data_IF_796077074431
#
_entry.id   IF_796077074431
#
_cell.length_a   1.000
_cell.length_b   1.000
_cell.length_c   1.000
_cell.angle_alpha   90.00
_cell.angle_beta   90.00
_cell.angle_gamma   90.00
#
_symmetry.space_group_name_H-M   'P 1'
#
loop_
_entity.id
_entity.type
_entity.pdbx_description
1 polymer ?
#
# COMPACT_ATOMS: atom_id res chain seq x y z
N UNK A 1 11.74 -4.25 4.31
CA UNK A 1 11.49 -5.74 4.34
C UNK A 1 10.70 -6.08 2.40
N UNK A 2 11.72 -7.09 1.75
CA UNK A 2 10.99 -8.16 1.00
C UNK A 2 10.41 -8.90 1.31
N UNK A 3 9.51 -9.06 0.50
CA UNK A 3 8.39 -10.44 0.10
C UNK A 3 8.56 -11.01 -1.05
N UNK A 4 8.75 -12.10 -1.33
CA UNK A 4 8.77 -12.78 -2.68
C UNK A 4 7.54 -13.49 -2.79
N UNK A 5 6.33 -13.57 -3.48
CA UNK A 5 5.70 -14.35 -3.66
C UNK A 5 5.73 -15.49 -4.81
N UNK A 6 5.11 -17.09 -5.07
CA UNK A 6 5.60 -18.02 -5.46
C UNK A 6 5.24 -17.22 -6.95
N UNK A 7 5.47 -18.51 -7.90
CA UNK A 7 5.60 -17.84 -9.41
C UNK A 7 4.14 -18.20 -9.18
N UNK A 8 2.92 -17.64 -10.21
CA UNK A 8 2.29 -17.76 -10.82
C UNK A 8 2.17 -18.30 -12.24
N UNK A 9 1.26 -19.47 -12.64
CA UNK A 9 1.39 -19.73 -14.16
C UNK A 9 0.63 -18.95 -14.47
N UNK A 10 0.47 -17.95 -15.77
CA UNK A 10 -0.15 -17.25 -16.45
C UNK A 10 -0.20 -17.43 -17.62
N UNK A 11 -0.98 -17.80 -18.52
CA UNK A 11 -0.83 -17.61 -19.98
C UNK A 11 0.21 -18.61 -20.83
N UNK A 12 0.65 -19.40 -20.25
CA UNK A 12 1.83 -20.41 -20.97
C UNK A 12 3.10 -19.82 -20.56
N UNK A 13 3.15 -18.87 -19.41
CA UNK A 13 4.49 -18.30 -18.77
C UNK A 13 4.38 -18.07 -17.07
N UNK A 14 5.00 -17.94 -16.51
CA UNK A 14 5.55 -16.99 -15.09
C UNK A 14 5.36 -16.34 -14.59
N UNK A 15 4.66 -15.89 -13.56
CA UNK A 15 4.58 -14.32 -13.13
C UNK A 15 5.24 -14.34 -11.64
N UNK A 16 5.82 -13.57 -11.13
CA UNK A 16 5.85 -13.43 -9.95
C UNK A 16 5.55 -12.01 -9.45
N UNK A 17 5.02 -11.63 -8.36
CA UNK A 17 5.15 -10.29 -7.54
C UNK A 17 6.57 -10.54 -6.34
N UNK A 18 7.16 -9.20 -5.73
CA UNK A 18 8.02 -8.61 -5.08
C UNK A 18 7.60 -7.70 -4.61
N UNK A 19 7.00 -7.79 -2.93
CA UNK A 19 6.91 -6.41 -2.28
C UNK A 19 8.18 -5.79 -1.90
N UNK A 20 8.90 -4.63 -2.10
CA UNK A 20 9.76 -4.05 -0.75
C UNK A 20 8.81 -3.06 0.12
N UNK A 21 8.93 -3.55 1.06
CA UNK A 21 7.97 -2.52 2.49
C UNK A 21 8.42 -1.81 3.47
N UNK A 22 7.81 -0.50 3.54
CA UNK A 22 8.19 0.20 4.42
C UNK A 22 7.63 0.11 6.14
N UNK A 23 7.24 1.01 7.04
CA UNK A 23 7.26 2.47 6.13
C UNK A 23 8.24 3.42 5.62
N UNK A 24 8.32 4.42 4.51
CA UNK A 24 9.78 5.27 4.42
C UNK A 24 9.48 6.37 4.20
N UNK A 25 9.77 7.52 4.56
CA UNK A 25 10.09 8.89 4.04
C UNK A 25 9.44 9.04 2.69
N UNK A 26 8.82 9.71 2.41
CA UNK A 26 8.72 9.71 0.69
C UNK A 26 9.43 11.02 0.52
N UNK A 27 10.44 10.56 -1.11
CA UNK A 27 10.72 11.34 -2.00
C UNK A 27 10.40 12.47 -2.95
N UNK A 28 11.03 13.57 -3.09
CA UNK A 28 10.40 14.79 -3.28
C UNK A 28 9.64 14.09 -4.07
N UNK A 29 9.48 13.51 -5.38
CA UNK A 29 8.31 13.35 -6.29
C UNK A 29 6.99 12.87 -6.13
N UNK A 30 7.13 11.87 -4.68
CA UNK A 30 5.95 11.38 -3.84
C UNK A 30 5.63 12.55 -3.53
N UNK A 31 6.39 13.17 -2.48
CA UNK A 31 5.94 14.64 -1.18
C UNK A 31 5.18 15.20 -2.64
N UNK A 32 5.74 15.78 -3.82
CA UNK A 32 4.97 16.49 -5.21
C UNK A 32 3.77 15.81 -5.39
N UNK A 33 3.38 14.89 -5.14
CA UNK A 33 2.32 13.72 -5.95
C UNK A 33 1.20 14.03 -4.66
N UNK A 34 1.73 13.56 -3.58
CA UNK A 34 0.57 13.50 -2.91
C UNK A 34 0.09 15.21 -2.71
N UNK A 35 0.97 16.13 -2.38
CA UNK A 35 0.65 17.22 -2.58
C UNK A 35 -0.59 17.64 -3.31
N UNK A 36 -0.46 17.25 -4.80
CA UNK A 36 -1.43 17.24 -5.76
C UNK A 36 -2.58 16.65 -5.39
N UNK A 37 -2.19 15.34 -5.05
CA UNK A 37 -3.61 14.54 -5.09
C UNK A 37 -4.45 15.42 -3.56
N UNK A 38 -3.66 16.04 -2.49
CA UNK A 38 -4.70 16.48 -1.55
C UNK A 38 -5.29 17.54 -1.90
N UNK A 39 -4.52 18.17 -2.91
CA UNK A 39 -4.97 19.59 -3.12
C UNK A 39 -6.47 19.56 -4.27
N UNK A 40 -6.31 18.52 -4.95
CA UNK A 40 -6.98 18.14 -5.74
C UNK A 40 -8.65 17.77 -5.36
N UNK A 41 -8.65 17.47 -3.99
CA UNK A 41 -9.59 16.89 -3.11
C UNK A 41 -10.14 18.32 -2.06
N UNK A 42 -9.45 19.03 -2.04
CA UNK A 42 -9.46 20.50 -1.45
C UNK A 42 -8.90 20.09 0.25
N UNK A 43 -8.00 19.12 0.74
CA UNK A 43 -7.50 18.87 1.61
C UNK A 43 -5.72 19.80 1.40
N UNK A 44 -5.00 19.92 2.33
CA UNK A 44 -3.66 19.62 2.84
C UNK A 44 -3.07 18.66 3.24
N UNK A 45 -1.72 18.41 2.64
CA UNK A 45 -0.71 17.48 2.89
C UNK A 45 -0.06 18.01 4.12
N UNK A 46 -0.35 16.65 5.15
CA UNK A 46 0.23 17.07 6.56
C UNK A 46 1.66 16.00 6.39
N UNK A 47 1.70 14.98 6.26
CA UNK A 47 2.71 13.85 6.20
C UNK A 47 2.52 12.56 4.67
N UNK A 48 3.89 11.97 4.30
CA UNK A 48 3.81 11.58 2.99
C UNK A 48 4.77 9.95 3.58
N UNK A 49 4.04 8.97 3.56
CA UNK A 49 4.65 7.62 3.81
C UNK A 49 4.55 7.08 2.56
N UNK A 50 5.95 6.35 2.01
CA UNK A 50 6.25 5.06 0.83
C UNK A 50 5.96 3.79 1.58
N UNK A 51 4.74 3.18 1.09
CA UNK A 51 4.12 1.81 1.62
C UNK A 51 4.73 0.75 1.59
N UNK A 52 5.01 0.58 -0.09
CA UNK A 52 5.43 -0.44 -0.83
C UNK A 52 5.96 -0.18 -1.91
N UNK A 53 7.10 -0.39 -2.47
CA UNK A 53 7.04 -0.75 -4.11
C UNK A 53 7.07 -2.16 -4.54
N UNK A 54 5.96 -2.26 -5.89
CA UNK A 54 5.99 -3.31 -6.14
C UNK A 54 6.81 -4.07 -7.88
N UNK A 55 7.08 -4.91 -7.53
CA UNK A 55 7.90 -5.82 -8.80
C UNK A 55 7.01 -6.78 -9.55
N UNK A 56 7.07 -6.66 -10.50
CA UNK A 56 6.22 -7.66 -11.54
C UNK A 56 6.80 -8.31 -12.79
N UNK A 57 7.64 -9.45 -12.73
CA UNK A 57 8.54 -10.19 -13.15
C UNK A 57 7.94 -11.55 -14.23
N UNK A 58 7.48 -11.31 -15.47
CA UNK A 58 7.65 -12.33 -16.36
C UNK A 58 8.67 -12.65 -17.03
N UNK A 59 8.84 -14.00 -16.41
CA UNK A 59 10.52 -15.15 -17.40
C UNK A 59 11.39 -14.40 -16.20
N UNK A 60 11.88 -14.05 -15.33
CA UNK A 60 12.83 -12.94 -15.25
C UNK A 60 12.95 -11.84 -16.05
N UNK A 61 11.83 -11.19 -16.61
CA UNK A 61 11.99 -9.74 -16.92
C UNK A 61 11.03 -9.48 -16.17
N UNK A 62 11.20 -7.54 -15.65
CA UNK A 62 10.80 -6.98 -15.25
C UNK A 62 9.48 -6.69 -16.21
N UNK A 63 8.02 -6.85 -15.49
CA UNK A 63 7.18 -5.38 -16.27
C UNK A 63 6.45 -4.27 -15.85
N UNK A 64 6.34 -3.23 -16.99
CA UNK A 64 5.26 -2.51 -16.48
C UNK A 64 4.61 -2.72 -16.41
N UNK A 65 3.84 -2.46 -14.95
CA UNK A 65 2.73 -2.65 -14.44
C UNK A 65 1.57 -1.48 -15.28
N UNK A 66 0.53 -2.33 -15.31
CA UNK A 66 -0.77 -1.26 -16.36
C UNK A 66 -1.20 -0.03 -15.04
N UNK A 67 -0.66 -0.24 -14.37
CA UNK A 67 -1.08 1.31 -13.42
C UNK A 67 0.51 2.13 -13.73
N UNK A 68 0.37 3.27 -12.98
CA UNK A 68 1.27 4.19 -13.21
C UNK A 68 2.47 3.54 -13.02
N UNK A 69 3.67 3.93 -13.38
CA UNK A 69 5.30 3.91 -12.97
C UNK A 69 5.35 4.44 -12.51
N UNK A 70 5.99 4.56 -11.25
CA UNK A 70 6.67 5.46 -10.01
C UNK A 70 8.11 5.82 -10.04
N UNK A 71 8.88 4.43 -10.59
CA UNK A 71 10.31 4.50 -10.53
C UNK A 71 10.45 3.05 -11.42
N UNK A 72 11.41 3.16 -12.24
CA UNK A 72 12.16 1.61 -13.41
C UNK A 72 11.56 1.14 -13.53
N UNK A 73 9.92 0.92 -13.65
CA UNK A 73 9.57 -0.22 -14.20
C UNK A 73 8.47 -0.94 -13.03
N UNK A 74 8.64 -0.08 -12.07
CA UNK A 74 7.97 -0.61 -10.24
C UNK A 74 6.96 0.53 -10.17
N UNK A 75 5.75 -0.05 -9.30
CA UNK A 75 4.66 0.41 -8.59
C UNK A 75 5.00 1.14 -7.59
N UNK A 76 5.19 2.20 -7.03
CA UNK A 76 5.50 2.70 -5.78
C UNK A 76 4.23 2.68 -5.23
N UNK A 77 3.97 2.43 -4.14
CA UNK A 77 2.84 2.82 -3.08
C UNK A 77 2.44 3.12 -2.13
N UNK A 78 2.49 4.74 -1.87
CA UNK A 78 2.33 6.19 -1.54
C UNK A 78 1.10 6.12 -0.44
N UNK A 79 1.49 6.54 1.15
CA UNK A 79 0.25 7.30 1.93
C UNK A 79 0.62 8.52 1.98
N UNK A 80 -0.85 9.32 1.48
CA UNK A 80 -0.59 10.90 1.52
C UNK A 80 -1.77 11.19 2.78
N UNK A 81 -0.99 11.30 4.14
CA UNK A 81 -1.62 11.76 5.17
C UNK A 81 -2.52 13.50 4.63
N UNK A 82 -3.17 13.21 4.00
CA UNK A 82 -3.77 14.68 3.90
C UNK A 82 -4.92 15.02 5.31
N UNK A 83 -4.99 16.26 5.63
CA UNK A 83 -5.82 16.72 6.77
C UNK A 83 -7.73 16.62 6.59
N UNK A 84 -7.72 15.17 5.86
CA UNK A 84 -8.88 14.44 5.77
C UNK A 84 -9.51 14.51 7.25
N UNK A 85 -11.25 14.64 7.73
CA UNK A 85 -11.85 14.66 8.68
C UNK A 85 -11.90 12.85 9.28
N UNK A 86 -11.40 12.67 10.37
CA UNK A 86 -11.82 11.46 11.13
C UNK A 86 -13.61 11.32 11.04
N UNK A 87 -13.27 9.88 10.25
CA UNK A 87 -14.98 9.02 10.26
C UNK A 87 -15.74 9.48 11.63
N UNK A 88 -16.66 9.61 12.13
CA UNK A 88 -17.42 8.70 13.56
C UNK A 88 -17.85 7.17 13.50
N UNK A 89 -17.33 7.10 15.13
CA UNK A 89 -17.06 5.60 15.53
C UNK A 89 -17.72 4.73 14.69
N UNK A 90 -18.92 5.15 14.57
CA UNK A 90 -20.34 4.43 13.40
C UNK A 90 -19.97 4.42 12.46
N UNK A 91 -19.30 5.16 11.67
CA UNK A 91 -18.90 4.76 10.42
C UNK A 91 -17.83 3.89 9.96
N UNK A 92 -17.14 3.76 11.02
CA UNK A 92 -15.72 3.31 11.28
C UNK A 92 -16.25 1.71 11.04
N UNK A 93 -16.92 1.53 12.31
CA UNK A 93 -17.56 0.29 12.51
C UNK A 93 -18.38 -0.68 11.01
N UNK A 94 -19.20 0.34 10.19
CA UNK A 94 -19.88 -0.03 8.88
C UNK A 94 -18.53 -0.70 8.20
N UNK A 95 -17.64 0.42 8.15
CA UNK A 95 -16.83 0.21 6.89
C UNK A 95 -15.90 -1.41 7.33
N UNK A 96 -15.96 -1.30 8.04
CA UNK A 96 -14.81 -2.30 8.78
C UNK A 96 -15.81 -3.48 8.54
N UNK A 97 -16.91 -3.94 8.60
CA UNK A 97 -17.60 -4.42 8.79
C UNK A 97 -17.96 -5.31 7.05
N UNK A 98 -18.11 -4.18 6.35
CA UNK A 98 -17.99 -4.23 4.68
C UNK A 98 -17.00 -4.85 4.53
N UNK A 99 -15.67 -4.55 4.77
CA UNK A 99 -14.49 -4.74 4.79
C UNK A 99 -14.57 -6.90 4.79
N UNK A 100 -14.53 -7.26 6.21
CA UNK A 100 -14.38 -8.44 7.00
C UNK A 100 -15.86 -8.98 5.97
N UNK A 101 -16.93 -8.73 5.72
CA UNK A 101 -17.89 -9.44 4.65
C UNK A 101 -17.02 -9.97 3.16
N UNK A 102 -16.65 -9.33 2.39
CA UNK A 102 -15.84 -9.40 1.09
C UNK A 102 -14.63 -10.22 1.62
N UNK A 103 -13.46 -10.05 2.77
CA UNK A 103 -12.39 -10.37 2.90
C UNK A 103 -11.66 -11.46 1.86
N UNK A 104 -12.61 -12.73 2.01
CA UNK A 104 -12.05 -14.05 2.01
C UNK A 104 -12.38 -14.01 0.04
N UNK A 105 -13.06 -13.65 -0.69
CA UNK A 105 -13.48 -13.58 -1.67
C UNK A 105 -12.71 -12.96 -2.56
N UNK A 106 -11.99 -11.60 -1.77
CA UNK A 106 -11.33 -10.81 -2.02
C UNK A 106 -9.19 -11.17 -2.07
N UNK A 107 -9.49 -11.90 -1.03
CA UNK A 107 -8.57 -12.80 -1.20
C UNK A 107 -7.98 -13.71 -2.21
N UNK A 108 -8.62 -14.66 -2.55
CA UNK A 108 -9.11 -15.54 -3.68
C UNK A 108 -9.22 -14.62 -4.75
N UNK A 109 -9.47 -13.35 -5.60
CA UNK A 109 -9.50 -13.07 -6.50
C UNK A 109 -7.99 -12.21 -6.57
N UNK A 110 -7.49 -11.82 -5.81
CA UNK A 110 -6.18 -11.25 -5.12
C UNK A 110 -4.99 -12.11 -6.03
N UNK A 111 -5.31 -13.40 -5.23
CA UNK A 111 -4.58 -14.43 -5.42
C UNK A 111 -4.35 -15.22 -6.97
N UNK A 112 -5.35 -14.95 -7.76
CA UNK A 112 -5.47 -14.94 -9.19
C UNK A 112 -4.62 -14.33 -9.81
N UNK A 113 -4.47 -13.14 -9.45
CA UNK A 113 -4.16 -11.89 -10.27
C UNK A 113 -2.32 -11.80 -9.56
N UNK A 114 -1.53 -11.97 -8.92
CA UNK A 114 -0.53 -11.37 -7.81
C UNK A 114 0.32 -12.78 -7.56
N UNK A 115 -0.67 -14.29 -6.89
CA UNK A 115 0.32 -14.96 -6.75
C UNK A 115 -0.53 -15.27 -5.29
N UNK A 116 -0.17 -16.35 -4.63
CA UNK A 116 -1.26 -16.71 -3.49
C UNK A 116 -1.03 -15.40 -2.03
N UNK A 117 -2.01 -15.48 -1.61
CA UNK A 117 -2.33 -14.23 -0.57
C UNK A 117 -0.96 -14.64 0.53
N UNK A 118 -0.45 -14.44 0.95
CA UNK A 118 0.44 -14.23 2.11
C UNK A 118 -0.13 -14.66 3.05
N UNK A 119 0.38 -15.97 4.21
CA UNK A 119 0.00 -16.32 4.98
C UNK A 119 1.68 -16.70 6.19
N UNK A 120 1.25 -16.44 7.46
CA UNK A 120 2.18 -16.84 8.39
C UNK A 120 1.61 -17.31 9.41
N UNK A 121 1.99 -18.38 10.20
CA UNK A 121 1.13 -19.13 11.18
C UNK A 121 0.21 -19.72 11.02
N UNK A 122 -0.22 -20.03 10.03
CA UNK A 122 -1.39 -20.45 9.50
C UNK A 122 -3.00 -19.73 9.22
N UNK A 123 -2.14 -18.48 9.22
CA UNK A 123 -3.31 -16.75 9.46
C UNK A 123 -2.80 -16.12 8.21
N UNK A 124 -3.81 -15.61 7.60
CA UNK A 124 -3.77 -14.79 6.02
C UNK A 124 -2.90 -13.62 6.77
N UNK A 125 -2.25 -12.94 6.12
CA UNK A 125 -1.67 -11.39 6.60
C UNK A 125 -3.19 -10.65 6.31
N UNK A 126 -3.05 -9.65 7.27
CA UNK A 126 -3.54 -8.45 6.44
C UNK A 126 -3.73 -7.75 5.80
N UNK A 127 -4.79 -7.22 4.95
CA UNK A 127 -5.48 -6.67 4.05
C UNK A 127 -5.20 -5.37 4.35
N UNK A 128 -3.87 -4.47 3.96
CA UNK A 128 -3.61 -2.89 4.96
C UNK A 128 -4.40 -2.23 3.65
N UNK A 129 -5.47 -1.14 4.45
CA UNK A 129 -5.69 -0.41 3.33
C UNK A 129 -4.94 0.77 2.98
N UNK A 130 -4.40 1.43 2.28
CA UNK A 130 -3.69 2.21 1.65
C UNK A 130 -4.21 3.66 1.74
N UNK A 131 -5.45 3.97 1.89
CA UNK A 131 -6.38 5.22 2.23
C UNK A 131 -7.02 4.45 2.91
N UNK A 132 -6.54 4.77 4.57
CA UNK A 132 -7.25 3.88 5.91
C UNK A 132 -8.90 4.65 6.09
N UNK A 133 -9.46 3.58 6.77
CA UNK A 133 -10.53 3.19 6.89
C UNK A 133 -11.31 4.48 8.01
N UNK A 134 -10.47 4.97 8.82
CA UNK A 134 -10.97 5.99 9.54
C UNK A 134 -10.60 7.73 8.90
N UNK A 135 -9.99 7.64 8.35
CA UNK A 135 -10.20 8.60 7.39
C UNK A 135 -10.84 9.03 5.81
N UNK A 136 -11.44 7.58 5.90
CA UNK A 136 -12.79 7.90 4.60
C UNK A 136 -12.64 6.40 3.46
N UNK A 137 -11.47 5.83 3.73
CA UNK A 137 -10.78 4.78 2.16
C UNK A 137 -11.57 3.96 2.48
N UNK A 138 -12.25 3.76 1.00
CA UNK A 138 -12.91 2.42 0.14
C UNK A 138 -12.61 1.03 0.75
N UNK A 139 -12.88 0.42 1.66
CA UNK A 139 -13.15 -1.09 2.70
C UNK A 139 -12.82 -1.85 1.50
N UNK A 140 -13.76 -1.85 0.11
CA UNK A 140 -13.76 -3.10 -0.50
C UNK A 140 -12.81 -2.72 -1.80
N UNK A 141 -12.36 -1.42 -2.31
CA UNK A 141 -11.45 -1.31 -3.45
C UNK A 141 -10.17 -1.83 -3.96
N UNK A 142 -10.38 -3.07 -4.64
CA UNK A 142 -8.99 -3.79 -4.95
C UNK A 142 -7.47 -2.46 -5.19
N UNK A 143 -7.93 -1.52 -5.61
CA UNK A 143 -6.63 -0.65 -5.68
C UNK A 143 -6.02 0.19 -4.47
N UNK A 144 -7.09 -0.18 -3.15
CA UNK A 144 -7.03 0.49 -2.20
C UNK A 144 -6.31 -0.79 -0.46
N UNK A 145 -5.73 -1.55 -1.12
CA UNK A 145 -5.65 -2.97 -1.07
C UNK A 145 -4.44 -3.67 -1.10
N UNK A 146 -3.58 -4.05 0.03
CA UNK A 146 -1.97 -4.70 0.02
C UNK A 146 -2.58 -5.81 1.07
N UNK A 147 -1.70 -6.67 0.70
CA UNK A 147 -1.30 -7.83 2.01
C UNK A 147 -0.24 -7.14 2.54
N UNK A 148 0.02 -7.00 4.14
CA UNK A 148 1.38 -6.60 4.74
C UNK A 148 1.27 -7.62 6.19
N UNK A 149 2.43 -7.66 5.75
CA UNK A 149 3.41 -8.69 7.55
C UNK A 149 2.85 -8.12 8.18
N UNK A 150 2.01 -8.95 9.14
CA UNK A 150 1.71 -8.34 10.63
C UNK A 150 2.64 -7.15 11.51
N UNK A 151 3.86 -7.54 11.63
CA UNK A 151 4.73 -6.65 12.13
C UNK A 151 4.99 -5.62 11.37
N UNK A 152 5.09 -5.50 9.85
CA UNK A 152 4.64 -4.34 9.05
C UNK A 152 3.58 -3.31 9.49
N UNK A 153 2.13 -3.93 9.34
CA UNK A 153 0.95 -3.65 9.41
C UNK A 153 0.79 -2.78 10.84
N UNK A 154 1.61 -3.00 11.75
CA UNK A 154 1.31 -2.73 13.50
C UNK A 154 2.30 -1.32 13.21
N UNK A 155 3.95 -1.25 12.20
CA UNK A 155 4.82 -0.16 11.52
C UNK A 155 3.93 1.43 11.60
N UNK A 156 2.90 0.61 10.65
CA UNK A 156 2.45 1.72 9.69
C UNK A 156 0.97 2.15 11.18
N UNK A 157 0.75 1.37 11.15
CA UNK A 157 -0.53 1.72 12.65
C UNK A 157 -0.04 2.95 13.48
N UNK A 158 1.31 3.08 13.99
CA UNK A 158 1.73 3.58 14.87
C UNK A 158 2.60 4.71 14.13
N UNK A 159 2.85 4.83 12.89
CA UNK A 159 3.46 5.80 12.13
C UNK A 159 2.26 7.26 11.85
N UNK A 160 0.84 6.60 11.61
CA UNK A 160 -0.16 7.30 10.92
C UNK A 160 -0.21 8.21 11.82
N UNK A 161 -0.41 8.15 13.35
CA UNK A 161 -0.77 9.61 14.15
C UNK A 161 0.24 10.66 14.09
N UNK A 162 1.63 10.38 13.81
CA UNK A 162 2.83 11.18 13.41
C UNK A 162 2.38 12.01 11.70
N UNK A 163 2.05 11.05 10.97
CA UNK A 163 2.07 11.68 9.66
C UNK A 163 0.94 12.45 9.70
N UNK A 164 -0.29 12.11 9.96
CA UNK A 164 -1.93 12.73 10.02
C UNK A 164 -1.24 14.38 10.65
N UNK A 165 -0.31 14.31 11.66
CA UNK A 165 -0.10 15.44 12.63
C UNK A 165 1.07 16.26 12.08
N UNK A 166 1.08 15.58 10.82
CA UNK A 166 3.11 16.71 10.53
C UNK A 166 3.85 16.58 10.63
N UNK A 167 4.41 15.61 11.69
CA UNK A 167 5.41 15.38 12.40
C UNK A 167 6.38 15.03 11.54
N UNK A 168 7.92 15.44 12.21
CA UNK A 168 8.96 14.54 11.57
C UNK A 168 9.07 12.86 11.56
N UNK A 169 9.46 11.95 10.71
CA UNK A 169 10.46 12.20 9.57
C UNK A 169 9.19 12.75 8.32
N UNK A 170 7.62 12.45 8.55
CA UNK A 170 6.78 12.05 7.41
C UNK A 170 6.65 13.74 7.09
N UNK A 171 7.00 14.74 7.49
CA UNK A 171 6.96 15.83 6.69
C UNK A 171 7.64 16.75 6.10
N UNK A 172 9.33 15.59 5.92
CA UNK A 172 10.44 15.96 5.16
C UNK A 172 10.73 14.90 3.83
N UNK A 173 11.25 15.85 3.32
CA UNK A 173 11.73 14.75 2.27
C UNK A 173 12.85 13.37 2.57
N UNK A 174 12.45 12.76 1.88
CA UNK A 174 13.55 11.06 2.67
C UNK A 174 14.31 10.73 0.95
N UNK A 175 15.40 9.86 1.30
CA UNK A 175 15.96 9.58 0.21
C UNK A 175 15.82 8.93 -0.91
N UNK A 176 16.04 8.92 -2.74
CA UNK A 176 15.41 8.65 -3.26
C UNK A 176 14.75 6.68 -3.43
N UNK A 177 16.68 6.35 -2.69
CA UNK A 177 15.93 5.01 -2.35
C UNK A 177 16.42 4.46 -1.17
N UNK A 178 15.46 4.35 -0.18
CA UNK A 178 15.62 4.31 0.82
C UNK A 178 16.02 2.43 1.45
N UNK A 179 16.06 1.50 -0.02
CA UNK A 179 16.19 0.15 0.11
C UNK A 179 17.27 -0.42 -0.72
N UNK A 180 17.98 -1.42 -0.60
CA UNK A 180 19.24 -1.48 -1.13
C UNK A 180 19.22 -3.36 -2.20
N UNK A 181 18.04 -3.60 -1.68
CA UNK A 181 17.63 -4.83 -2.21
C UNK A 181 17.07 -4.72 -3.26
N UNK A 182 17.92 -4.43 -4.28
CA UNK A 182 16.68 -4.57 -5.65
C UNK A 182 17.23 -5.56 -6.33
#
# INVERSE_FOLDING_TARGET
VKKELPWLEVFGGRMRTTFFYGPWQCRQTFMTECQRECAQQGYQLMGCMWLADIKLEWEGQVLVPPLPVKSGGRLAITHCCCNYPTLPKVAKEVERKRWEKIRDSFRDDWSKRFGEWPVEGGTSWPGHHIWDLWHGGNPVDPNNIIPVQPSIHDRFNRAYPACYAGQAPWNTVGPEWPYTDM
#
